data_IF_625630584534
#
_entry.id   IF_625630584534
#
_cell.length_a   1.000
_cell.length_b   1.000
_cell.length_c   1.000
_cell.angle_alpha   90.00
_cell.angle_beta   90.00
_cell.angle_gamma   90.00
#
_symmetry.space_group_name_H-M   'P 1'
#
loop_
_entity.id
_entity.type
_entity.pdbx_description
1 polymer ?
#
# COMPACT_ATOMS: atom_id res chain seq x y z
N UNK A 1 -45.59 -9.43 -1.75
CA UNK A 1 -44.81 -8.62 -1.29
C UNK A 1 -44.06 -9.30 -0.40
N UNK A 2 -42.65 -9.32 -1.13
CA UNK A 2 -41.72 -9.82 -0.33
C UNK A 2 -40.56 -8.48 -0.67
N UNK A 3 -40.20 -8.28 0.77
CA UNK A 3 -39.28 -7.28 0.92
C UNK A 3 -37.76 -7.72 0.64
N UNK A 4 -37.35 -6.84 -0.33
CA UNK A 4 -36.02 -7.34 -0.49
C UNK A 4 -35.24 -6.19 0.28
N UNK A 5 -35.11 -6.41 1.50
CA UNK A 5 -33.47 -6.14 2.11
C UNK A 5 -32.52 -5.99 1.48
N UNK A 6 -32.40 -4.97 0.57
CA UNK A 6 -31.28 -4.68 -0.05
C UNK A 6 -30.19 -4.57 1.15
N UNK A 7 -29.41 -5.71 1.21
CA UNK A 7 -27.57 -6.13 2.14
C UNK A 7 -26.68 -4.84 1.54
N UNK A 8 -26.83 -3.29 1.67
CA UNK A 8 -25.56 -2.65 1.78
C UNK A 8 -24.75 -3.17 2.81
N UNK A 9 -24.63 -4.18 2.89
CA UNK A 9 -22.85 -4.25 3.14
C UNK A 9 -22.45 -3.39 2.32
N UNK A 10 -21.71 -2.08 3.10
CA UNK A 10 -20.52 -0.66 2.53
C UNK A 10 -19.21 -1.94 2.43
N UNK A 11 -18.90 -2.44 1.26
CA UNK A 11 -17.65 -2.87 1.40
C UNK A 11 -16.76 -2.23 2.06
N UNK A 12 -16.09 -2.34 2.70
CA UNK A 12 -15.00 -1.91 3.60
C UNK A 12 -14.09 -1.65 2.75
N UNK A 13 -13.28 -0.52 2.65
CA UNK A 13 -12.61 0.05 1.84
C UNK A 13 -11.20 -0.46 2.28
N UNK A 14 -10.66 -1.30 1.76
CA UNK A 14 -9.09 -2.22 2.04
C UNK A 14 -8.36 -1.21 1.76
N UNK A 15 -6.82 -1.58 2.52
CA UNK A 15 -5.82 -1.38 2.72
C UNK A 15 -4.64 -2.30 2.05
N UNK A 16 -4.14 -1.77 0.36
CA UNK A 16 -3.44 -2.49 -0.31
C UNK A 16 -2.16 -1.77 -0.43
N UNK A 17 -0.95 -3.14 0.28
CA UNK A 17 -0.10 -2.21 0.07
C UNK A 17 0.27 -2.69 -1.25
N UNK A 18 0.90 -1.66 -2.12
CA UNK A 18 1.37 -2.51 -3.22
C UNK A 18 2.92 -1.60 -4.08
N UNK A 19 3.60 -2.62 -3.95
CA UNK A 19 4.81 -1.25 -4.69
C UNK A 19 5.84 -2.85 -5.30
N UNK A 20 6.82 -1.91 -6.21
CA UNK A 20 7.92 -2.75 -6.84
C UNK A 20 8.71 -3.40 -5.66
N UNK A 21 9.83 -4.60 -6.27
CA UNK A 21 10.48 -4.50 -5.36
C UNK A 21 11.96 -5.94 -6.23
N UNK A 22 12.66 -6.24 -5.56
CA UNK A 22 13.95 -6.80 -6.39
C UNK A 22 13.41 -8.19 -5.61
N UNK A 23 14.04 -9.30 -6.34
CA UNK A 23 13.79 -10.89 -6.05
C UNK A 23 13.74 -10.91 -4.57
N UNK A 24 15.45 -10.43 -4.13
CA UNK A 24 15.63 -10.66 -2.27
C UNK A 24 14.62 -9.29 -1.56
N UNK A 25 13.88 -9.01 -2.18
CA UNK A 25 13.12 -7.95 -1.61
C UNK A 25 13.16 -6.57 -0.63
N UNK A 26 13.96 -6.16 -1.66
CA UNK A 26 14.22 -4.89 -1.55
C UNK A 26 13.19 -3.46 -2.25
N UNK A 27 13.06 -2.46 -1.74
CA UNK A 27 12.40 -1.48 -2.25
C UNK A 27 13.06 -0.11 -2.90
N UNK A 28 14.30 -0.23 -2.47
CA UNK A 28 15.48 1.01 -2.85
C UNK A 28 16.98 0.35 -2.46
N UNK A 29 17.83 1.09 -3.22
CA UNK A 29 18.77 0.98 -2.58
C UNK A 29 19.65 1.30 -1.34
N UNK A 30 20.68 1.71 -0.66
CA UNK A 30 20.86 2.26 0.46
C UNK A 30 20.84 3.54 0.62
N UNK A 31 20.91 4.21 -0.30
CA UNK A 31 20.90 5.23 -0.81
C UNK A 31 19.25 5.77 -1.03
N UNK A 32 18.43 5.44 -1.20
CA UNK A 32 17.28 5.14 -1.44
C UNK A 32 16.47 5.77 -3.14
N UNK A 33 18.10 5.03 -3.77
CA UNK A 33 17.37 5.29 -5.20
C UNK A 33 16.62 3.75 -5.46
N UNK A 34 15.34 3.92 -7.02
CA UNK A 34 14.52 2.87 -7.08
C UNK A 34 14.91 2.54 -9.08
N UNK A 35 16.00 3.11 -9.25
CA UNK A 35 16.29 3.20 -10.51
C UNK A 35 16.44 1.35 -11.39
N UNK A 36 16.34 0.47 -10.89
CA UNK A 36 16.19 -0.84 -10.92
C UNK A 36 14.77 -1.29 -10.66
N UNK A 37 13.79 -0.61 -10.65
CA UNK A 37 12.55 -0.61 -10.81
C UNK A 37 11.86 -0.14 -12.11
N UNK A 38 11.45 -0.72 -12.72
CA UNK A 38 10.98 -0.83 -14.40
C UNK A 38 8.88 -1.22 -14.41
N UNK A 39 8.44 -1.09 -15.29
CA UNK A 39 7.19 -0.89 -15.76
C UNK A 39 6.97 -1.22 -17.11
N UNK A 40 6.60 -2.51 -17.42
CA UNK A 40 6.51 -3.03 -18.77
C UNK A 40 5.71 -2.45 -19.32
N UNK A 41 5.36 -1.82 -20.77
CA UNK A 41 4.00 -1.27 -21.10
C UNK A 41 2.80 -2.66 -21.06
N UNK A 42 2.66 -4.30 -21.37
CA UNK A 42 2.14 -4.25 -21.03
C UNK A 42 1.65 -5.13 -19.32
N UNK A 43 2.26 -4.56 -18.17
CA UNK A 43 1.89 -4.27 -17.30
C UNK A 43 1.24 -3.17 -16.61
N UNK A 44 1.02 -2.09 -17.69
CA UNK A 44 0.69 -0.77 -17.41
C UNK A 44 -0.81 -0.85 -17.14
N UNK A 45 -1.31 -1.92 -18.51
CA UNK A 45 -3.83 -1.66 -17.71
C UNK A 45 -3.51 -2.59 -16.50
N UNK A 46 -2.84 -3.36 -15.89
CA UNK A 46 -2.68 -3.81 -14.83
C UNK A 46 -2.68 -3.06 -13.68
N UNK A 47 -2.00 -1.98 -13.98
CA UNK A 47 -1.91 -1.68 -12.89
C UNK A 47 -2.80 0.18 -12.66
N UNK A 48 -3.48 0.81 -14.09
CA UNK A 48 -4.55 1.40 -14.57
C UNK A 48 -5.55 0.81 -14.13
N UNK A 49 -5.57 -0.06 -13.75
CA UNK A 49 -7.10 -1.23 -13.45
C UNK A 49 -7.10 -0.87 -12.20
N UNK A 50 -5.50 -1.31 -11.30
CA UNK A 50 -5.38 -0.96 -9.88
C UNK A 50 -5.64 0.29 -9.24
N UNK A 51 -5.14 1.38 -9.78
CA UNK A 51 -5.16 2.71 -9.81
C UNK A 51 -6.86 3.53 -9.83
N UNK A 52 -7.46 2.65 -10.41
CA UNK A 52 -9.15 3.22 -10.79
C UNK A 52 -9.86 2.72 -9.07
N UNK A 53 -9.03 1.04 -8.72
CA UNK A 53 -10.17 0.46 -7.41
C UNK A 53 -10.00 1.93 -6.11
N UNK A 54 -8.85 2.97 -6.68
CA UNK A 54 -8.33 3.57 -5.31
C UNK A 54 -9.00 5.22 -5.17
N UNK A 55 -8.65 5.91 -4.05
CA UNK A 55 -9.32 7.12 -3.58
C UNK A 55 -8.30 7.47 -3.18
N UNK A 56 -7.67 7.04 -2.28
CA UNK A 56 -6.69 7.60 -1.66
C UNK A 56 -5.02 6.81 -1.28
N UNK A 57 -4.42 7.30 -1.13
CA UNK A 57 -2.87 6.99 -1.27
C UNK A 57 -2.25 7.65 0.65
N UNK A 58 -1.65 6.73 1.28
CA UNK A 58 -1.18 6.79 2.38
C UNK A 58 0.53 6.18 1.81
N UNK A 59 1.49 7.48 2.50
CA UNK A 59 2.83 7.11 2.14
C UNK A 59 3.88 7.48 3.85
N UNK A 60 4.99 7.54 3.92
CA UNK A 60 5.47 7.56 5.14
C UNK A 60 6.52 9.29 4.02
N UNK A 61 7.24 10.05 5.30
CA UNK A 61 7.79 11.36 4.56
C UNK A 61 8.78 10.80 3.71
N UNK A 62 9.36 10.46 3.42
CA UNK A 62 10.73 10.23 2.66
C UNK A 62 10.34 9.11 1.81
N UNK A 63 9.18 8.72 1.15
CA UNK A 63 8.19 8.37 0.11
C UNK A 63 7.74 9.78 -0.48
N UNK A 64 7.13 10.12 0.18
CA UNK A 64 6.88 11.83 0.04
C UNK A 64 7.66 12.56 -0.45
N UNK A 65 8.61 12.54 0.06
CA UNK A 65 9.84 13.74 -0.94
C UNK A 65 10.43 13.19 -1.85
N UNK A 66 10.48 11.98 -2.32
CA UNK A 66 11.19 11.23 -3.74
C UNK A 66 9.80 11.77 -4.57
N UNK A 67 8.56 11.65 -4.32
CA UNK A 67 7.31 11.60 -5.09
C UNK A 67 7.71 13.31 -5.30
N UNK A 68 7.71 13.98 -4.58
CA UNK A 68 7.75 15.72 -4.89
C UNK A 68 9.20 16.11 -5.43
N UNK A 69 9.97 15.12 -5.23
CA UNK A 69 11.51 15.34 -6.36
C UNK A 69 11.33 15.06 -7.71
N UNK A 70 10.31 13.96 -8.34
CA UNK A 70 9.74 13.53 -9.59
C UNK A 70 9.40 14.43 -10.07
N UNK A 71 8.38 15.65 -9.78
CA UNK A 71 7.55 16.82 -10.06
C UNK A 71 5.97 16.18 -9.66
N UNK A 72 5.90 15.06 -9.05
CA UNK A 72 4.51 14.30 -9.12
C UNK A 72 3.83 14.62 -7.94
N UNK A 73 4.10 15.70 -6.62
CA UNK A 73 3.82 15.64 -5.33
C UNK A 73 2.63 14.62 -4.70
N UNK A 74 2.41 14.01 -5.50
CA UNK A 74 1.29 12.78 -4.92
C UNK A 74 1.02 12.32 -6.67
N UNK A 75 -0.02 11.01 -6.35
CA UNK A 75 -0.18 10.11 -7.50
C UNK A 75 -1.36 10.86 -8.22
N UNK A 76 -1.78 12.23 -8.54
CA UNK A 76 -2.21 12.85 -9.57
C UNK A 76 -3.98 12.86 -9.46
N UNK A 77 -4.29 13.73 -10.16
CA UNK A 77 -6.28 13.98 -10.20
C UNK A 77 -6.95 13.13 -8.58
N UNK A 78 -7.64 12.77 -8.41
CA UNK A 78 -8.86 12.70 -7.18
C UNK A 78 -8.44 11.81 -6.28
N UNK A 79 -7.31 11.25 -6.04
CA UNK A 79 -6.72 10.81 -5.38
C UNK A 79 -6.09 11.74 -4.14
N UNK A 80 -7.26 11.56 -2.76
CA UNK A 80 -6.41 11.81 -1.55
C UNK A 80 -4.91 11.46 -0.87
N UNK A 81 -4.20 11.86 -0.44
CA UNK A 81 -3.04 11.84 -0.29
C UNK A 81 -2.51 11.82 1.31
N UNK A 82 -2.27 11.08 2.23
CA UNK A 82 -1.69 11.06 3.52
C UNK A 82 -0.39 10.52 3.80
N UNK A 83 0.38 11.90 4.19
CA UNK A 83 2.08 11.87 4.70
C UNK A 83 2.12 11.65 6.13
N UNK A 84 2.77 10.28 6.52
CA UNK A 84 3.07 10.45 7.81
C UNK A 84 4.23 10.86 8.17
N UNK A 85 4.29 11.67 9.11
CA UNK A 85 5.48 12.48 9.44
C UNK A 85 5.40 12.48 11.03
N UNK A 86 6.79 12.42 11.17
CA UNK A 86 7.17 12.42 12.97
C UNK A 86 8.10 13.93 12.83
N UNK A 87 8.69 14.84 12.00
CA UNK A 87 8.91 16.12 11.95
C UNK A 87 7.83 17.11 11.32
N UNK A 88 7.22 16.83 10.56
CA UNK A 88 6.78 18.06 9.92
C UNK A 88 5.15 18.00 10.89
N UNK A 89 4.91 19.29 11.24
CA UNK A 89 3.28 19.17 12.10
C UNK A 89 2.03 18.86 11.05
N UNK A 90 1.20 18.48 11.70
CA UNK A 90 -0.19 17.62 10.88
C UNK A 90 -0.79 19.66 10.37
N UNK A 91 -1.46 19.08 8.89
CA UNK A 91 -2.19 19.97 8.25
C UNK A 91 -1.85 19.60 6.78
N UNK A 92 -2.72 20.88 5.89
CA UNK A 92 -2.59 20.38 4.79
C UNK A 92 -1.58 21.29 3.86
N UNK A 93 -0.72 20.49 2.91
CA UNK A 93 0.06 21.22 2.53
C UNK A 93 0.53 20.65 0.74
N UNK A 94 0.52 21.44 -0.04
CA UNK A 94 1.11 21.09 -1.67
C UNK A 94 -0.26 20.30 -2.12
N UNK A 95 -1.49 20.14 -1.77
CA UNK A 95 -2.46 19.30 -1.93
C UNK A 95 -2.61 18.14 -1.28
N UNK A 96 -1.57 17.50 -0.33
CA UNK A 96 -1.79 16.73 1.18
C UNK A 96 -1.72 17.17 2.24
N UNK A 97 -2.27 15.85 3.21
CA UNK A 97 -2.83 15.97 4.24
C UNK A 97 -1.49 15.16 5.37
N UNK A 98 -0.69 16.39 5.76
CA UNK A 98 0.18 15.54 7.10
C UNK A 98 -0.39 14.81 8.14
N UNK A 99 0.06 13.80 8.80
CA UNK A 99 -0.51 13.07 9.83
C UNK A 99 0.67 12.51 10.78
N UNK A 100 0.66 12.93 12.06
CA UNK A 100 1.44 11.97 13.38
C UNK A 100 0.60 10.85 13.97
N UNK A 101 -0.66 10.84 13.68
CA UNK A 101 -1.79 9.86 14.48
C UNK A 101 -1.23 8.52 14.29
N UNK A 102 -1.86 7.67 15.31
CA UNK A 102 -1.54 6.17 15.05
C UNK A 102 -2.26 5.68 13.86
N UNK A 103 -1.27 5.30 12.78
CA UNK A 103 -2.79 4.65 12.14
C UNK A 103 -3.83 4.16 12.02
N UNK A 104 -3.60 3.15 12.52
CA UNK A 104 -5.32 2.89 13.40
C UNK A 104 -6.19 4.14 13.63
N UNK A 105 -5.94 4.83 14.12
CA UNK A 105 -6.80 5.94 14.08
C UNK A 105 -7.41 6.28 12.73
N UNK A 106 -6.57 6.60 11.74
CA UNK A 106 -6.73 7.34 10.67
C UNK A 106 -7.65 6.34 9.55
N UNK A 107 -7.25 4.69 9.84
CA UNK A 107 -7.80 4.23 8.52
C UNK A 107 -8.99 3.63 9.70
N UNK A 108 -9.46 3.65 10.94
CA UNK A 108 -10.74 3.53 11.51
C UNK A 108 -11.60 4.57 11.13
N UNK A 109 -10.71 5.98 10.75
CA UNK A 109 -11.69 7.31 10.61
C UNK A 109 -12.00 7.26 8.72
N UNK A 110 -11.06 6.87 8.20
CA UNK A 110 -11.22 6.25 6.49
C UNK A 110 -12.12 5.48 6.48
N UNK A 111 -11.95 3.99 7.11
CA UNK A 111 -13.35 3.22 6.65
C UNK A 111 -14.96 3.44 7.03
N UNK A 112 -14.89 4.73 7.91
CA UNK A 112 -16.33 4.84 8.57
C UNK A 112 -17.05 5.94 6.87
N UNK A 113 -15.52 6.40 5.93
CA UNK A 113 -16.29 7.13 4.89
C UNK A 113 -16.77 6.15 4.09
N UNK A 114 -17.50 6.63 3.13
CA UNK A 114 -17.53 6.40 1.50
C UNK A 114 -16.18 6.70 0.98
N UNK A 115 -16.06 5.47 0.41
CA UNK A 115 -14.73 5.83 -1.16
C UNK A 115 -14.45 4.32 -1.28
N UNK A 116 -13.21 4.08 -2.04
CA UNK A 116 -12.42 3.25 -2.64
C UNK A 116 -11.37 2.78 -1.71
N UNK A 117 -10.69 1.67 -2.27
CA UNK A 117 -9.19 1.35 -1.19
C UNK A 117 -8.52 2.51 -1.19
N UNK A 118 -7.66 1.99 -0.11
CA UNK A 118 -6.34 2.78 0.23
C UNK A 118 -5.60 2.23 0.18
N UNK A 119 -4.82 3.26 -0.86
CA UNK A 119 -3.21 2.57 -1.37
C UNK A 119 -2.34 2.67 -0.03
N UNK A 120 -1.54 1.95 0.36
CA UNK A 120 0.10 1.90 1.29
C UNK A 120 1.18 1.88 0.40
N UNK A 121 1.51 3.16 0.25
CA UNK A 121 2.32 2.95 -1.01
C UNK A 121 4.17 3.10 -0.52
N UNK A 122 4.15 3.05 1.20
CA UNK A 122 5.34 2.84 1.96
C UNK A 122 5.66 4.04 2.36
N UNK A 123 6.83 4.42 2.67
CA UNK A 123 8.37 3.01 2.89
C UNK A 123 8.11 2.09 4.09
N UNK A 124 9.04 1.28 3.79
CA UNK A 124 9.24 0.08 5.13
C UNK A 124 8.74 0.47 6.49
N UNK A 125 9.30 1.39 7.21
CA UNK A 125 8.90 1.84 8.35
C UNK A 125 7.83 1.95 8.75
N UNK A 126 6.78 2.42 7.70
CA UNK A 126 5.16 3.03 7.72
C UNK A 126 4.26 1.90 7.15
N UNK A 127 5.31 0.82 6.92
CA UNK A 127 4.42 -0.81 6.30
C UNK A 127 4.62 -1.56 7.53
N UNK A 128 5.69 -1.74 8.07
CA UNK A 128 6.15 -2.27 9.46
C UNK A 128 4.63 -1.92 10.33
N UNK A 129 4.81 -0.62 10.34
CA UNK A 129 3.61 -0.27 11.58
C UNK A 129 2.27 -0.63 11.16
N UNK A 130 2.20 -0.38 9.75
CA UNK A 130 0.58 -1.14 9.36
C UNK A 130 0.29 -2.37 9.65
N UNK A 131 1.55 -3.44 8.94
CA UNK A 131 1.26 -4.63 10.03
C UNK A 131 1.71 -4.81 11.19
N UNK A 132 2.15 -4.41 11.90
CA UNK A 132 2.02 -4.32 13.55
C UNK A 132 0.59 -4.52 13.65
N UNK A 133 0.33 -2.63 13.82
CA UNK A 133 -1.18 -3.11 13.95
C UNK A 133 -2.44 -4.14 13.05
N UNK A 134 -1.97 -5.04 12.42
CA UNK A 134 -2.90 -5.54 11.20
C UNK A 134 -3.72 -5.18 10.38
N UNK A 135 -3.30 -3.52 9.56
CA UNK A 135 -4.27 -2.95 9.10
C UNK A 135 -4.45 -3.10 7.69
N UNK A 136 -3.23 -4.35 7.12
CA UNK A 136 -2.81 -4.54 5.65
C UNK A 136 -4.05 -5.18 5.38
N UNK A 137 -4.77 -5.42 4.36
CA UNK A 137 -5.85 -6.37 4.17
C UNK A 137 -5.44 -7.30 2.33
N UNK A 138 -4.60 -6.53 1.91
CA UNK A 138 -3.68 -6.85 0.42
C UNK A 138 -2.64 -6.84 0.55
N UNK A 139 -1.36 -7.77 -0.63
CA UNK A 139 -0.66 -7.08 -0.47
C UNK A 139 -0.09 -7.51 -1.86
N UNK A 140 0.17 -6.53 -2.94
CA UNK A 140 0.18 -6.19 -4.17
C UNK A 140 1.60 -6.18 -4.47
N UNK A 141 2.83 -7.41 -5.41
CA UNK A 141 3.91 -7.07 -5.35
C UNK A 141 4.34 -6.97 -6.99
N UNK A 142 5.33 -6.09 -7.36
CA UNK A 142 5.98 -6.28 -8.71
C UNK A 142 6.87 -6.74 -8.85
N UNK A 143 7.88 -7.98 -8.70
CA UNK A 143 9.08 -8.51 -8.45
C UNK A 143 9.91 -8.49 -9.67
N UNK A 144 10.82 -7.71 -9.82
CA UNK A 144 11.77 -7.06 -10.94
C UNK A 144 12.80 -8.20 -10.81
N UNK A 145 13.70 -9.22 -12.20
CA UNK A 145 14.11 -9.91 -11.61
C UNK A 145 15.51 -9.34 -11.87
N UNK A 146 15.78 -8.94 -10.34
CA UNK A 146 16.83 -8.13 -10.21
C UNK A 146 17.55 -8.74 -8.21
N UNK A 147 18.82 -8.73 -8.43
CA UNK A 147 19.16 -9.19 -6.76
C UNK A 147 19.90 -7.82 -6.81
N UNK A 148 19.56 -7.21 -5.46
CA UNK A 148 20.56 -5.97 -5.16
C UNK A 148 21.89 -6.10 -4.41
N UNK A 149 21.25 -7.04 -3.27
CA UNK A 149 22.49 -7.77 -2.27
C UNK A 149 22.16 -7.15 -0.64
N UNK A 150 22.29 -5.16 -1.14
CA UNK A 150 21.63 -4.82 -0.18
C UNK A 150 20.73 -3.70 -0.50
N UNK A 151 19.98 -3.15 0.75
CA UNK A 151 19.24 -2.15 0.22
C UNK A 151 17.85 -1.94 1.57
N UNK A 152 17.06 -1.00 1.24
CA UNK A 152 15.78 -0.83 1.74
C UNK A 152 15.08 -1.86 2.14
N UNK A 153 15.10 -2.53 2.93
CA UNK A 153 14.22 -3.98 2.98
C UNK A 153 12.51 -3.38 2.77
N UNK A 154 11.62 -4.41 2.65
CA UNK A 154 10.48 -4.11 1.95
C UNK A 154 9.68 -4.02 3.71
N UNK A 155 10.00 -5.37 4.08
CA UNK A 155 10.10 -5.80 5.47
C UNK A 155 10.30 -5.55 6.63
N UNK A 156 10.76 -4.65 7.15
CA UNK A 156 12.07 -4.31 8.44
C UNK A 156 11.34 -5.08 9.68
N UNK A 157 12.21 -5.65 9.93
CA UNK A 157 11.64 -6.45 11.60
C UNK A 157 10.94 -5.59 12.35
N UNK A 158 10.22 -6.54 13.83
CA UNK A 158 9.61 -5.87 14.43
C UNK A 158 8.13 -5.82 14.46
N UNK A 159 7.50 -7.10 13.32
CA UNK A 159 5.95 -7.36 13.32
C UNK A 159 5.61 -8.84 13.82
N UNK A 160 4.59 -9.06 14.17
CA UNK A 160 4.21 -10.56 14.42
C UNK A 160 3.93 -10.97 12.85
N UNK A 161 3.68 -12.44 13.09
CA UNK A 161 3.85 -13.40 11.69
C UNK A 161 2.22 -12.79 11.40
N UNK A 162 1.81 -12.29 10.00
CA UNK A 162 0.96 -12.68 9.19
C UNK A 162 0.47 -13.63 8.23
N UNK A 163 -0.77 -14.55 8.28
CA UNK A 163 -0.72 -14.97 6.87
C UNK A 163 -1.80 -14.18 6.06
N UNK A 164 -0.93 -14.93 4.70
CA UNK A 164 -2.02 -14.50 3.61
C UNK A 164 -1.86 -15.96 2.68
N UNK A 165 -3.22 -15.70 2.04
CA UNK A 165 -3.43 -16.98 0.74
C UNK A 165 -3.13 -15.97 -0.99
N UNK A 166 -2.71 -16.42 -1.53
CA UNK A 166 -2.43 -16.41 -3.28
C UNK A 166 -3.46 -16.11 -3.62
N UNK A 167 -4.18 -14.42 -4.45
CA UNK A 167 -5.43 -14.43 -5.23
C UNK A 167 -4.89 -14.83 -6.57
N UNK A 168 -3.61 -14.19 -6.97
CA UNK A 168 -3.41 -14.02 -8.52
C UNK A 168 -1.96 -13.90 -8.45
N UNK A 169 -1.63 -14.17 -9.62
CA UNK A 169 0.04 -14.43 -10.55
C UNK A 169 0.00 -14.06 -11.64
N UNK A 170 0.77 -13.55 -11.99
CA UNK A 170 0.73 -12.95 -13.52
C UNK A 170 2.65 -12.51 -14.07
N UNK A 171 2.90 -13.31 -14.87
CA UNK A 171 3.98 -13.14 -15.60
C UNK A 171 3.83 -11.90 -16.89
N UNK A 172 4.75 -10.36 -16.80
CA UNK A 172 4.68 -9.68 -17.47
C UNK A 172 6.10 -9.61 -18.31
N UNK A 173 6.06 -9.11 -19.46
CA UNK A 173 7.86 -8.86 -20.29
C UNK A 173 8.57 -8.52 -19.25
N UNK A 174 10.10 -8.53 -19.86
CA UNK A 174 11.24 -8.19 -19.19
C UNK A 174 11.21 -9.40 -18.19
N UNK A 175 10.93 -10.01 -17.69
CA UNK A 175 10.54 -10.98 -16.39
C UNK A 175 9.50 -10.37 -15.29
N UNK A 176 9.30 -9.38 -15.01
CA UNK A 176 8.32 -8.66 -14.68
C UNK A 176 7.55 -10.44 -13.23
N UNK A 177 7.30 -10.09 -12.23
CA UNK A 177 6.22 -11.24 -11.75
C UNK A 177 5.10 -10.08 -11.08
N UNK A 178 4.24 -10.44 -10.98
CA UNK A 178 2.88 -9.64 -10.03
C UNK A 178 2.22 -10.96 -9.42
N UNK A 179 2.33 -10.67 -8.05
CA UNK A 179 1.89 -11.40 -6.81
C UNK A 179 0.33 -10.34 -6.07
N UNK A 180 -0.74 -11.20 -5.76
CA UNK A 180 -1.36 -10.29 -5.37
C UNK A 180 -2.01 -11.33 -4.12
N UNK A 181 -2.07 -11.01 -2.79
CA UNK A 181 -2.09 -11.54 -1.73
C UNK A 181 -3.37 -11.03 -0.92
N UNK A 182 -4.33 -11.91 -0.36
CA UNK A 182 -5.54 -11.48 0.51
C UNK A 182 -4.89 -11.77 1.88
N UNK A 183 -5.48 -11.41 2.85
CA UNK A 183 -4.82 -11.22 4.69
C UNK A 183 -5.59 -12.26 5.47
N UNK A 184 -5.42 -13.28 5.61
CA UNK A 184 -5.93 -14.38 6.22
C UNK A 184 -6.05 -14.30 7.58
N UNK A 185 -7.10 -13.51 8.56
CA UNK A 185 -7.24 -13.02 10.04
C UNK A 185 -7.99 -14.58 10.47
N UNK A 186 -7.87 -15.46 11.50
CA UNK A 186 -7.92 -16.50 12.31
C UNK A 186 -9.46 -15.76 12.71
N UNK A 187 -10.46 -16.66 12.68
CA UNK A 187 -11.84 -16.09 13.58
C UNK A 187 -11.31 -16.36 15.09
N UNK A 188 -11.21 -14.96 15.57
CA UNK A 188 -11.51 -15.24 17.06
C UNK A 188 -12.02 -16.25 17.33
N UNK A 189 -11.47 -17.11 17.80
CA UNK A 189 -12.08 -18.46 19.16
C UNK A 189 -13.05 -17.55 20.07
N UNK A 190 -14.27 -17.61 20.26
CA UNK A 190 -15.11 -17.41 20.87
C UNK A 190 -14.53 -18.06 22.49
N UNK A 191 -14.16 -17.69 22.72
CA UNK A 191 -14.30 -18.27 24.58
C UNK A 191 -15.35 -18.63 25.09
N UNK A 192 -15.88 -19.95 24.80
CA UNK A 192 -16.77 -20.60 26.20
C UNK A 192 -16.42 -20.02 27.29
#
# INVERSE_FOLDING_TARGET
MRDRHLDYTLSMRKVIMALGISVDGYIARPDGAFDFLFMPGDFMADFAAFHATLDTAIMGRKTYDITKAMGDGGMGGKIRNYVFSRTLPPGERDGMTFVKENPKVLIEKLRKQKGKNIWLMGGGELIRDFLKADLVDEIHLGIVPVLLGEGIPLFPSGFPQRNFALMENKSFSKGLISLKYKRVRSKAKKKR
#
